data_IF_876881949055
#
_entry.id   IF_876881949055
#
_cell.length_a   1.000
_cell.length_b   1.000
_cell.length_c   1.000
_cell.angle_alpha   90.00
_cell.angle_beta   90.00
_cell.angle_gamma   90.00
#
_symmetry.space_group_name_H-M   'P 1'
#
loop_
_entity.id
_entity.type
_entity.pdbx_description
1 polymer ?
#
# COMPACT_ATOMS: atom_id res chain seq x y z
N UNK A 1 -13.02 11.03 0.85
CA UNK A 1 -13.54 10.50 1.79
C UNK A 1 -13.99 9.06 1.41
N UNK A 2 -13.85 8.37 1.70
CA UNK A 2 -14.48 6.78 1.56
C UNK A 2 -15.58 6.25 2.32
N UNK A 3 -16.60 6.22 1.39
CA UNK A 3 -17.79 5.63 1.85
C UNK A 3 -17.97 4.03 2.10
N UNK A 4 -17.94 3.27 3.06
CA UNK A 4 -18.04 1.93 3.12
C UNK A 4 -19.15 1.30 2.97
N UNK A 5 -19.79 0.44 2.72
CA UNK A 5 -21.28 -0.36 2.84
C UNK A 5 -20.90 -0.78 4.77
N UNK A 6 -21.77 -0.85 5.42
CA UNK A 6 -22.31 -1.70 6.59
C UNK A 6 -22.98 -2.51 6.98
N UNK A 7 -22.74 -3.43 7.54
CA UNK A 7 -23.92 -4.25 8.27
C UNK A 7 -23.71 -3.80 9.53
N UNK A 8 -25.01 -3.93 10.20
CA UNK A 8 -25.10 -3.46 11.52
C UNK A 8 -26.21 -3.87 12.25
N UNK A 9 -26.26 -4.42 13.32
CA UNK A 9 -27.38 -4.94 13.99
C UNK A 9 -28.56 -3.64 14.26
N UNK A 10 -30.03 -4.25 14.51
CA UNK A 10 -31.14 -3.87 14.14
C UNK A 10 -30.91 -2.84 15.72
N UNK A 11 -30.53 -3.00 16.75
CA UNK A 11 -30.31 -2.71 17.98
C UNK A 11 -29.54 -1.41 18.39
N UNK A 12 -28.16 -1.34 17.19
CA UNK A 12 -27.14 -0.84 17.32
C UNK A 12 -25.96 -1.06 18.41
N UNK A 13 -26.20 -2.31 18.56
CA UNK A 13 -25.18 -3.50 19.03
C UNK A 13 -23.87 -3.26 18.76
N UNK A 14 -23.62 -3.41 17.50
CA UNK A 14 -22.48 -3.62 16.61
C UNK A 14 -22.92 -3.03 15.12
N UNK A 15 -21.98 -2.81 14.26
CA UNK A 15 -21.55 -2.48 12.94
C UNK A 15 -20.24 -2.67 12.66
N UNK A 16 -20.21 -3.74 11.43
CA UNK A 16 -19.21 -4.09 10.37
C UNK A 16 -18.96 -3.36 9.47
N UNK A 17 -18.13 -3.13 8.47
CA UNK A 17 -17.83 -2.93 7.06
C UNK A 17 -17.81 -3.62 6.56
N UNK A 18 -18.64 -4.18 5.68
CA UNK A 18 -18.74 -5.06 5.04
C UNK A 18 -18.30 -5.38 3.44
N UNK A 19 -17.18 -4.86 3.27
CA UNK A 19 -16.30 -4.49 1.99
C UNK A 19 -15.23 -4.94 2.02
N UNK A 20 -14.62 -5.67 0.71
CA UNK A 20 -13.31 -6.20 0.80
C UNK A 20 -12.49 -5.35 -0.46
N UNK A 21 -11.56 -4.52 0.23
CA UNK A 21 -10.61 -3.27 -0.23
C UNK A 21 -9.95 -3.89 -1.62
N UNK A 22 -10.45 -4.21 -2.44
CA UNK A 22 -9.83 -4.66 -3.89
C UNK A 22 -9.15 -3.66 -4.92
N UNK A 23 -7.93 -3.50 -5.08
CA UNK A 23 -7.35 -2.57 -5.75
C UNK A 23 -6.63 -3.36 -6.94
N UNK A 24 -6.23 -2.71 -7.75
CA UNK A 24 -5.17 -3.02 -9.12
C UNK A 24 -3.73 -2.93 -8.54
N UNK A 25 -3.15 -3.83 -8.77
CA UNK A 25 -2.06 -3.49 -8.22
C UNK A 25 -0.97 -2.75 -8.91
N UNK A 26 -1.07 -2.60 -10.41
CA UNK A 26 -0.04 -1.47 -10.87
C UNK A 26 -0.65 0.53 -10.73
N UNK A 27 -2.02 0.16 -10.08
CA UNK A 27 -2.21 1.21 -9.91
C UNK A 27 -2.07 1.75 -8.60
N UNK A 28 -2.44 0.66 -7.49
CA UNK A 28 -1.92 1.11 -6.67
C UNK A 28 -0.22 0.91 -6.01
N UNK A 29 0.11 0.03 -6.67
CA UNK A 29 2.19 0.54 -6.53
C UNK A 29 2.25 1.84 -7.23
N UNK A 30 1.73 2.30 -8.33
CA UNK A 30 2.17 4.14 -8.56
C UNK A 30 1.16 5.29 -7.89
N UNK A 31 0.20 4.63 -7.11
CA UNK A 31 -0.36 5.77 -5.69
C UNK A 31 0.51 6.05 -4.85
N UNK A 32 1.04 4.92 -4.30
CA UNK A 32 1.99 4.75 -3.13
C UNK A 32 3.05 5.49 -3.59
N UNK A 33 3.89 5.19 -5.05
CA UNK A 33 5.16 5.77 -5.55
C UNK A 33 4.73 7.66 -5.60
N UNK A 34 3.77 7.98 -5.95
CA UNK A 34 3.45 9.34 -5.96
C UNK A 34 3.38 9.55 -4.41
N UNK A 35 2.78 8.92 -3.28
CA UNK A 35 3.00 9.55 -2.18
C UNK A 35 3.98 9.35 -1.80
N UNK A 36 5.12 8.32 -2.33
CA UNK A 36 6.64 8.84 -1.45
C UNK A 36 7.08 9.91 -2.07
N UNK A 37 6.91 10.32 -3.18
CA UNK A 37 7.61 11.45 -3.89
C UNK A 37 6.85 12.42 -2.83
N UNK A 38 5.73 12.49 -2.44
CA UNK A 38 5.07 13.78 -2.22
C UNK A 38 5.61 14.01 -0.82
N UNK A 39 5.36 13.02 0.07
CA UNK A 39 6.01 12.58 1.34
C UNK A 39 7.46 13.44 1.97
N UNK A 40 8.37 12.90 0.65
CA UNK A 40 9.74 13.11 0.88
C UNK A 40 10.07 14.76 0.29
N UNK A 41 9.27 15.49 -0.48
CA UNK A 41 9.27 16.44 -0.92
C UNK A 41 8.55 17.46 0.79
N UNK A 42 7.28 17.01 1.55
CA UNK A 42 7.20 17.67 2.60
C UNK A 42 7.88 17.58 3.44
N UNK A 43 8.27 16.39 3.87
CA UNK A 43 9.94 16.16 4.79
C UNK A 43 11.13 16.58 4.64
N UNK A 44 11.39 17.40 2.98
CA UNK A 44 12.56 18.16 2.80
C UNK A 44 11.85 19.77 3.20
N UNK A 45 10.70 20.47 3.06
CA UNK A 45 10.54 21.96 2.92
C UNK A 45 9.96 22.04 4.10
N UNK A 46 9.36 21.37 4.69
CA UNK A 46 8.68 21.38 5.72
C UNK A 46 10.05 21.68 7.40
N UNK A 47 10.19 22.85 7.97
CA UNK A 47 11.06 23.14 8.85
C UNK A 47 10.45 22.70 10.38
N UNK A 48 9.85 22.85 10.79
CA UNK A 48 8.73 22.20 11.51
C UNK A 48 8.12 20.74 11.62
N UNK A 49 8.39 20.07 11.92
CA UNK A 49 7.27 18.79 11.23
C UNK A 49 6.48 18.89 12.91
N UNK A 50 5.56 18.96 13.33
CA UNK A 50 4.88 18.75 14.91
C UNK A 50 4.31 16.79 14.40
N UNK A 51 4.65 16.25 15.15
CA UNK A 51 4.05 14.77 15.17
C UNK A 51 2.66 15.15 16.06
N UNK A 52 1.55 14.42 15.90
CA UNK A 52 0.51 13.83 16.09
C UNK A 52 0.54 13.66 17.81
N UNK A 53 0.06 13.50 19.09
CA UNK A 53 0.14 13.02 20.15
C UNK A 53 -0.53 12.02 20.37
N UNK A 54 -0.05 10.86 21.06
CA UNK A 54 -1.32 9.66 21.49
C UNK A 54 -1.30 9.38 22.74
N UNK A 55 -2.29 9.11 23.51
CA UNK A 55 -3.45 9.18 22.77
C UNK A 55 -3.74 10.64 21.94
N UNK A 56 -5.19 10.89 20.86
CA UNK A 56 -5.51 12.30 20.33
C UNK A 56 -6.49 12.53 21.70
N UNK A 57 -6.72 11.75 22.25
CA UNK A 57 -8.47 12.55 22.99
C UNK A 57 -7.95 11.93 24.69
N UNK A 58 -8.27 12.50 25.50
CA UNK A 58 -8.43 12.59 27.12
C UNK A 58 -9.63 11.33 27.17
N UNK A 59 -9.11 10.47 28.09
CA UNK A 59 -9.24 9.32 28.50
C UNK A 59 -11.02 9.61 28.94
N UNK A 60 -10.90 11.00 29.70
CA UNK A 60 -12.59 11.22 30.60
C UNK A 60 -12.99 12.23 29.31
N UNK A 61 -12.60 12.11 28.28
CA UNK A 61 -13.65 12.82 26.89
C UNK A 61 -14.46 11.80 26.25
N UNK A 62 -16.10 11.70 26.23
CA UNK A 62 -16.57 10.79 25.42
C UNK A 62 -16.34 11.10 24.12
N UNK A 63 -16.61 9.82 23.22
CA UNK A 63 -16.22 9.90 22.11
C UNK A 63 -17.13 11.31 20.95
N UNK A 64 -16.69 11.90 20.17
CA UNK A 64 -17.32 12.74 19.40
C UNK A 64 -18.43 12.14 18.89
N UNK A 65 -19.76 12.68 18.47
CA UNK A 65 -20.42 12.02 17.45
C UNK A 65 -20.29 13.14 16.50
N UNK A 66 -20.57 11.97 15.05
CA UNK A 66 -20.44 12.15 13.76
C UNK A 66 -20.81 13.17 13.48
N UNK A 67 -22.24 13.22 13.51
CA UNK A 67 -23.59 14.60 12.77
C UNK A 67 -23.10 15.83 13.14
N UNK A 68 -23.23 16.14 14.93
CA UNK A 68 -22.63 16.81 15.50
C UNK A 68 -21.52 17.87 15.54
N UNK A 69 -19.98 17.11 14.71
CA UNK A 69 -19.24 17.50 14.67
C UNK A 69 -18.37 17.82 13.73
N UNK A 70 -18.56 16.51 13.19
CA UNK A 70 -17.45 16.07 11.78
C UNK A 70 -18.31 16.49 10.58
N UNK A 71 -19.74 15.75 10.47
CA UNK A 71 -20.63 15.88 9.10
C UNK A 71 -20.35 17.46 8.18
N UNK A 72 -20.21 18.09 8.60
CA UNK A 72 -20.51 19.74 8.45
C UNK A 72 -19.16 20.60 7.80
N UNK A 73 -18.28 19.45 8.32
CA UNK A 73 -16.57 19.74 8.58
C UNK A 73 -15.71 19.79 6.61
N UNK A 74 -15.65 19.93 6.07
CA UNK A 74 -15.14 20.50 4.37
C UNK A 74 -13.50 19.08 5.33
N UNK A 75 -13.17 18.11 4.76
CA UNK A 75 -12.31 17.85 4.51
C UNK A 75 -11.11 18.10 4.30
N UNK A 76 -10.11 18.49 4.84
CA UNK A 76 -8.68 18.87 4.65
C UNK A 76 -8.24 18.18 3.04
N UNK A 77 -7.17 19.37 2.60
CA UNK A 77 -7.06 18.15 1.12
C UNK A 77 -5.66 17.12 1.28
N UNK A 78 -6.27 16.36 0.55
CA UNK A 78 -5.71 14.92 0.38
C UNK A 78 -3.98 15.14 -0.25
N UNK A 79 -3.24 14.15 0.03
CA UNK A 79 -1.71 14.33 0.00
C UNK A 79 -1.85 13.27 -1.62
N UNK A 80 -1.43 14.59 -2.63
CA UNK A 80 -2.11 14.46 -4.26
C UNK A 80 -0.62 15.19 -4.46
N UNK A 81 -0.35 14.11 -5.76
CA UNK A 81 0.81 14.76 -6.93
C UNK A 81 0.09 15.55 -8.19
N UNK A 82 0.39 16.90 -8.52
CA UNK A 82 0.17 17.57 -9.47
C UNK A 82 1.06 16.59 -10.61
N UNK A 83 -0.19 16.05 -11.56
CA UNK A 83 0.14 15.24 -12.81
C UNK A 83 0.50 16.05 -13.60
N UNK A 84 1.36 15.95 -14.75
CA UNK A 84 1.81 16.57 -16.02
C UNK A 84 0.62 16.20 -16.90
N UNK A 85 0.24 17.59 -17.38
CA UNK A 85 -0.88 16.99 -18.64
C UNK A 85 -1.00 16.77 -19.83
N UNK A 86 0.19 16.21 -20.11
CA UNK A 86 1.19 15.76 -21.35
C UNK A 86 1.56 14.73 -21.25
N UNK A 87 2.34 14.27 -20.65
CA UNK A 87 3.21 13.10 -19.99
C UNK A 87 1.99 12.26 -18.91
N UNK A 88 1.44 12.33 -18.41
CA UNK A 88 0.61 11.92 -17.01
C UNK A 88 -0.93 11.30 -17.56
N UNK A 89 -1.68 12.22 -18.86
CA UNK A 89 -2.86 12.17 -19.54
C UNK A 89 -3.51 11.26 -19.05
N UNK A 90 -2.95 10.36 -19.49
CA UNK A 90 -3.32 8.75 -19.24
C UNK A 90 -3.86 8.45 -18.05
N UNK A 91 -3.35 8.74 -17.10
CA UNK A 91 -3.58 8.67 -15.56
C UNK A 91 -4.45 9.35 -14.78
N UNK A 92 -3.75 10.64 -15.39
CA UNK A 92 -4.23 11.95 -14.69
C UNK A 92 -5.85 12.26 -13.32
N UNK A 93 -6.77 12.21 -14.51
CA UNK A 93 -8.09 11.88 -14.47
C UNK A 93 -8.72 11.18 -13.03
N UNK A 94 -8.22 9.92 -13.23
CA UNK A 94 -9.10 8.95 -11.99
C UNK A 94 -7.83 8.23 -11.36
N UNK A 95 -6.48 8.73 -11.34
CA UNK A 95 -5.51 8.11 -10.53
C UNK A 95 -5.86 7.75 -8.81
N UNK A 96 -6.40 8.96 -8.33
CA UNK A 96 -6.54 9.45 -6.94
C UNK A 96 -8.18 9.07 -6.54
N UNK A 97 -8.64 8.75 -7.50
CA UNK A 97 -10.37 7.85 -7.62
C UNK A 97 -10.32 6.43 -6.51
N UNK A 98 -11.67 6.89 -5.40
CA UNK A 98 -10.98 5.61 -4.86
C UNK A 98 -11.08 3.92 -5.66
N UNK A 99 -12.30 4.28 -6.22
CA UNK A 99 -12.20 2.57 -7.47
C UNK A 99 -11.90 3.36 -8.79
N UNK A 100 -10.84 3.41 -9.04
CA UNK A 100 -10.23 4.15 -10.86
C UNK A 100 -11.01 3.29 -11.67
N UNK A 101 -11.60 3.48 -12.61
CA UNK A 101 -11.56 2.75 -13.91
C UNK A 101 -13.06 1.85 -13.76
N UNK A 102 -13.85 1.99 -12.43
CA UNK A 102 -14.78 1.08 -12.19
C UNK A 102 -15.76 0.64 -13.13
N UNK A 103 -16.43 1.76 -13.53
CA UNK A 103 -17.54 1.50 -14.65
C UNK A 103 -16.86 1.90 -16.33
N UNK A 104 -15.49 1.41 -16.82
CA UNK A 104 -14.79 1.55 -17.59
C UNK A 104 -14.82 0.04 -18.58
N UNK A 105 -14.24 0.03 -19.62
CA UNK A 105 -13.62 -1.39 -20.46
C UNK A 105 -12.82 -1.84 -19.91
N UNK A 106 -11.91 -1.40 -19.24
CA UNK A 106 -10.80 -1.54 -18.72
C UNK A 106 -10.69 -2.69 -17.09
N UNK A 107 -11.75 -2.73 -16.54
CA UNK A 107 -12.49 -3.69 -15.97
C UNK A 107 -13.36 -4.26 -15.73
N UNK A 108 -13.77 -4.99 -15.12
CA UNK A 108 -14.84 -6.30 -15.25
C UNK A 108 -16.31 -5.41 -14.67
N UNK A 109 -16.18 -4.16 -14.32
CA UNK A 109 -17.61 -3.26 -13.33
C UNK A 109 -17.32 -3.58 -11.85
N UNK A 110 -18.04 -3.09 -11.29
CA UNK A 110 -18.10 -2.47 -9.97
C UNK A 110 -17.56 -3.52 -8.66
N UNK A 111 -18.12 -4.86 -9.63
CA UNK A 111 -17.03 -6.21 -8.14
C UNK A 111 -15.51 -6.05 -8.43
N UNK A 112 -14.43 -5.39 -9.55
CA UNK A 112 -13.31 -4.49 -9.27
C UNK A 112 -12.66 -6.23 -8.85
N UNK A 113 -12.43 -6.91 -9.78
CA UNK A 113 -11.76 -8.16 -9.35
C UNK A 113 -10.76 -8.27 -10.88
N UNK A 114 -11.05 -8.16 -12.04
CA UNK A 114 -10.16 -8.40 -13.32
C UNK A 114 -10.43 -7.17 -14.10
N UNK A 115 -9.12 -6.59 -14.77
CA UNK A 115 -8.24 -5.32 -14.95
C UNK A 115 -7.86 -6.21 -16.25
N UNK A 116 -7.71 -4.99 -17.12
CA UNK A 116 -7.05 -5.10 -18.92
C UNK A 116 -7.00 -3.40 -18.69
N UNK A 117 -5.63 -3.14 -18.70
CA UNK A 117 -4.61 -2.11 -19.00
C UNK A 117 -4.24 -1.94 -20.67
N UNK A 118 -4.53 -0.38 -20.72
CA UNK A 118 -3.58 -0.50 -22.42
C UNK A 118 -2.37 0.06 -22.07
N UNK A 119 -1.29 -0.13 -22.99
CA UNK A 119 0.12 0.22 -23.11
C UNK A 119 0.38 1.49 -22.62
N UNK A 120 -0.38 2.55 -22.78
CA UNK A 120 -0.32 3.73 -22.61
C UNK A 120 -0.02 3.87 -21.03
N UNK A 121 -1.26 3.80 -20.60
CA UNK A 121 -1.82 3.28 -19.39
C UNK A 121 -0.52 2.71 -18.57
N UNK A 122 -0.19 1.34 -18.85
CA UNK A 122 0.73 0.83 -17.98
C UNK A 122 2.00 1.26 -17.92
N UNK A 123 2.44 1.76 -18.96
CA UNK A 123 3.61 2.49 -18.99
C UNK A 123 4.07 3.97 -18.08
N UNK A 124 2.30 4.81 -18.55
CA UNK A 124 2.53 5.81 -17.31
C UNK A 124 2.64 5.14 -15.96
N UNK A 125 2.17 4.50 -15.69
CA UNK A 125 1.92 3.61 -13.99
C UNK A 125 2.99 3.29 -13.59
N UNK A 126 3.85 2.82 -14.58
CA UNK A 126 5.01 2.41 -14.08
C UNK A 126 6.51 3.24 -13.78
N UNK A 127 6.37 4.01 -14.85
CA UNK A 127 7.29 5.43 -14.62
C UNK A 127 6.85 6.10 -13.21
N UNK A 128 5.76 6.35 -12.73
CA UNK A 128 5.09 7.04 -11.40
C UNK A 128 5.37 5.90 -9.92
N UNK A 129 5.55 4.59 -10.80
CA UNK A 129 5.97 3.97 -9.70
C UNK A 129 7.40 3.26 -9.50
N UNK A 130 8.35 4.62 -9.97
CA UNK A 130 10.03 3.52 -10.07
C UNK A 130 10.50 4.14 -8.78
N UNK A 131 10.44 4.84 -7.95
CA UNK A 131 10.28 5.11 -6.65
C UNK A 131 10.55 3.59 -5.58
N UNK A 132 9.45 2.94 -6.35
CA UNK A 132 8.98 1.39 -5.59
C UNK A 132 9.39 0.33 -6.03
N UNK A 133 9.35 0.58 -7.28
CA UNK A 133 10.29 -0.88 -8.14
C UNK A 133 11.45 -0.98 -7.94
N UNK A 134 11.81 -2.17 -8.85
CA UNK A 134 13.19 -2.82 -8.13
C UNK A 134 13.65 -2.38 -9.58
N UNK A 135 15.40 -1.67 -9.83
CA UNK A 135 15.71 -1.38 -10.94
C UNK A 135 16.60 -2.25 -11.38
N UNK A 136 16.65 -3.74 -11.04
CA UNK A 136 17.23 -5.12 -11.27
C UNK A 136 16.72 -5.72 -12.57
N UNK A 137 16.91 -6.03 -13.37
CA UNK A 137 16.17 -6.74 -14.66
C UNK A 137 17.44 -8.51 -14.88
N UNK A 138 17.93 -8.68 -13.50
CA UNK A 138 18.80 -9.84 -14.03
C UNK A 138 18.22 -10.98 -12.70
N UNK A 139 17.61 -11.59 -13.21
CA UNK A 139 17.45 -12.81 -11.72
C UNK A 139 18.63 -13.23 -11.54
N UNK A 140 19.58 -13.39 -11.77
CA UNK A 140 21.37 -13.60 -11.37
C UNK A 140 21.84 -12.86 -10.45
N UNK A 141 21.06 -11.53 -10.10
CA UNK A 141 21.34 -10.71 -8.97
C UNK A 141 20.81 -11.86 -7.89
N UNK A 142 20.02 -12.45 -7.73
CA UNK A 142 19.56 -12.64 -6.67
C UNK A 142 20.22 -14.35 -6.30
N UNK A 143 21.22 -14.45 -7.03
CA UNK A 143 22.36 -15.78 -7.01
C UNK A 143 22.77 -15.86 -4.93
N UNK A 144 21.99 -16.91 -4.86
CA UNK A 144 22.14 -17.32 -3.20
C UNK A 144 21.41 -16.42 -2.11
N UNK A 145 20.67 -15.73 -3.08
CA UNK A 145 19.71 -14.98 -2.46
C UNK A 145 18.19 -15.06 -2.96
N UNK A 146 18.07 -16.21 -3.13
CA UNK A 146 16.33 -16.75 -3.47
C UNK A 146 16.14 -17.77 -2.17
N UNK A 147 14.81 -17.87 -2.55
CA UNK A 147 14.08 -18.46 -1.61
C UNK A 147 14.58 -20.62 -1.13
N UNK A 148 15.21 -20.72 -2.34
CA UNK A 148 15.72 -22.36 -2.45
C UNK A 148 17.04 -22.28 -1.29
N UNK A 149 17.88 -21.12 -2.09
CA UNK A 149 19.25 -21.13 -0.75
C UNK A 149 18.52 -20.61 0.09
N UNK A 150 17.95 -19.74 0.86
CA UNK A 150 17.54 -19.97 1.89
C UNK A 150 17.28 -20.82 2.64
N UNK A 151 16.00 -22.02 2.21
CA UNK A 151 15.74 -23.11 2.24
C UNK A 151 16.72 -24.28 2.91
N UNK A 152 17.77 -24.30 1.79
CA UNK A 152 19.48 -24.76 1.99
C UNK A 152 19.86 -24.59 3.56
N UNK A 153 20.16 -23.27 2.90
CA UNK A 153 20.81 -22.70 4.24
C UNK A 153 20.58 -23.18 5.78
N UNK A 154 19.00 -22.66 6.04
CA UNK A 154 18.19 -23.11 7.19
C UNK A 154 18.28 -24.59 7.39
N UNK A 155 17.97 -25.50 6.70
CA UNK A 155 18.33 -26.96 6.72
C UNK A 155 19.97 -27.55 7.08
N UNK A 156 20.76 -26.97 6.46
CA UNK A 156 22.19 -27.46 7.03
C UNK A 156 22.97 -26.31 8.22
N UNK A 157 21.97 -25.86 8.61
CA UNK A 157 22.24 -24.45 9.56
C UNK A 157 23.62 -23.79 9.66
N UNK A 158 23.38 -23.25 8.08
CA UNK A 158 24.56 -22.26 7.85
C UNK A 158 23.92 -20.86 7.16
N UNK A 159 24.66 -20.27 7.40
CA UNK A 159 24.23 -18.38 7.32
C UNK A 159 24.71 -17.80 5.66
N UNK A 160 24.28 -17.99 4.74
CA UNK A 160 24.45 -16.81 3.76
C UNK A 160 24.77 -15.35 4.12
N UNK A 161 26.02 -15.14 4.06
CA UNK A 161 25.89 -13.08 4.12
C UNK A 161 25.07 -12.45 3.93
N UNK A 162 24.87 -11.74 4.83
CA UNK A 162 23.32 -10.64 4.63
C UNK A 162 22.10 -10.92 4.97
N UNK A 163 21.80 -12.82 4.53
CA UNK A 163 20.72 -13.49 4.67
C UNK A 163 20.33 -13.94 6.03
N UNK A 164 19.14 -14.32 6.08
CA UNK A 164 18.29 -14.86 7.88
C UNK A 164 18.90 -15.66 8.55
N UNK A 165 19.57 -15.74 9.75
CA UNK A 165 20.07 -17.12 10.54
C UNK A 165 18.41 -17.63 11.45
N UNK A 166 18.70 -19.07 10.97
CA UNK A 166 17.59 -19.72 12.16
C UNK A 166 18.05 -21.02 12.94
N UNK A 167 17.46 -21.75 14.11
CA UNK A 167 17.64 -22.62 14.51
C UNK A 167 18.10 -23.51 14.23
N UNK A 168 18.90 -24.68 14.63
CA UNK A 168 19.33 -25.78 13.52
C UNK A 168 18.54 -26.94 13.50
N UNK A 169 18.40 -27.51 12.45
CA UNK A 169 16.89 -28.45 12.19
C UNK A 169 17.58 -29.57 13.36
N UNK A 170 18.39 -30.21 13.76
CA UNK A 170 18.39 -31.09 14.24
C UNK A 170 19.30 -30.52 15.33
N UNK A 171 19.15 -30.96 16.26
CA UNK A 171 19.67 -30.01 17.93
C UNK A 171 20.50 -30.78 18.01
N UNK A 172 20.65 -32.22 18.45
CA UNK A 172 21.45 -33.36 18.74
C UNK A 172 22.35 -33.63 17.52
N UNK A 173 23.13 -33.08 17.00
CA UNK A 173 24.02 -33.62 16.03
C UNK A 173 25.15 -33.66 17.07
N UNK A 174 25.65 -35.42 17.36
CA UNK A 174 26.51 -36.09 18.03
C UNK A 174 27.83 -35.58 17.19
N UNK A 175 29.20 -34.84 18.05
CA UNK A 175 30.01 -34.17 16.95
C UNK A 175 30.71 -35.52 16.15
N UNK A 176 30.66 -36.90 16.49
CA UNK A 176 31.68 -38.11 15.98
C UNK A 176 30.89 -39.36 16.22
N UNK A 177 30.59 -39.83 14.96
CA UNK A 177 30.51 -40.97 14.48
C UNK A 177 30.97 -41.32 13.08
#
# INVERSE_FOLDING_TARGET
>A
IRDCSVLYHITGAISFVNEIPWVVEPIYIAQWGTMWIMLRREKRDRRHFKRMRFPPFDDEEPPLDYADNILDVEPLEAIQMELDGDEDKEVAQWLYDHNPLAESKYLNGTTYRRWNLTLPIMATLYRLANQLLTDLVDDNYFYLFDLKSFFTAKALNMAIPGGPKFEPLIKDASPSD
#
